data_IF_317105150510
#
_entry.id   IF_317105150510
#
_cell.length_a   1.000
_cell.length_b   1.000
_cell.length_c   1.000
_cell.angle_alpha   90.00
_cell.angle_beta   90.00
_cell.angle_gamma   90.00
#
_symmetry.space_group_name_H-M   'P 1'
#
loop_
_entity.id
_entity.type
_entity.pdbx_description
1 polymer ?
#
# COMPACT_ATOMS: atom_id res chain seq x y z
N UNK A 1 -7.15 -9.22 -1.54
CA UNK A 1 -6.87 -9.62 -3.32
C UNK A 1 -5.73 -10.73 -2.76
N UNK A 2 -6.49 -11.65 -2.69
CA UNK A 2 -5.79 -12.90 -2.80
C UNK A 2 -5.61 -13.75 -3.82
N UNK A 3 -3.80 -13.63 -3.68
CA UNK A 3 -3.32 -14.57 -4.84
C UNK A 3 -2.67 -15.99 -3.95
N UNK A 4 -2.99 -16.99 -4.57
CA UNK A 4 -2.81 -18.51 -4.18
C UNK A 4 -1.37 -18.99 -5.24
N UNK A 5 -0.18 -19.89 -4.67
CA UNK A 5 0.20 -20.25 -5.29
C UNK A 5 -0.30 -21.72 -5.68
N UNK A 6 0.44 -22.15 -7.04
CA UNK A 6 0.39 -23.19 -7.46
C UNK A 6 -0.64 -24.73 -6.86
N UNK A 7 -0.15 -24.44 -5.56
CA UNK A 7 -0.59 -25.89 -4.84
C UNK A 7 -1.52 -25.60 -3.72
N UNK A 8 -2.49 -23.95 -3.62
CA UNK A 8 -3.45 -23.46 -2.78
C UNK A 8 -3.62 -22.16 -1.79
N UNK A 9 -2.15 -21.89 -1.32
CA UNK A 9 -1.32 -21.10 -0.18
C UNK A 9 -1.49 -19.84 -0.48
N UNK A 10 -1.90 -18.93 0.42
CA UNK A 10 -1.79 -17.01 0.03
C UNK A 10 -0.65 -17.01 0.01
N UNK A 11 -0.24 -16.44 -1.20
CA UNK A 11 1.19 -16.23 -1.63
C UNK A 11 1.65 -14.55 -0.68
N UNK A 12 0.57 -13.71 -0.33
CA UNK A 12 0.92 -12.15 0.56
C UNK A 12 0.44 -12.58 1.25
N UNK A 13 0.89 -11.46 2.23
CA UNK A 13 0.41 -11.27 3.62
C UNK A 13 -0.53 -10.03 3.50
N UNK A 14 -1.46 -9.69 4.45
CA UNK A 14 -2.52 -8.74 4.33
C UNK A 14 -1.95 -6.98 4.76
N UNK A 15 -1.04 -6.85 4.40
CA UNK A 15 -0.46 -5.67 4.58
C UNK A 15 0.27 -4.36 3.17
N UNK A 16 0.95 -3.53 3.39
CA UNK A 16 1.90 -3.03 1.83
C UNK A 16 2.68 -3.73 2.30
N UNK A 17 3.61 -4.38 2.49
CA UNK A 17 4.83 -4.72 2.34
C UNK A 17 4.18 -6.25 1.27
N UNK A 18 3.36 -6.80 1.65
CA UNK A 18 2.95 -7.75 0.91
C UNK A 18 2.64 -7.23 -0.34
N UNK A 19 1.91 -6.34 -0.47
CA UNK A 19 1.24 -5.77 -1.57
C UNK A 19 1.58 -5.24 -2.55
N UNK A 20 3.59 -4.66 -2.06
CA UNK A 20 4.65 -4.41 -2.42
C UNK A 20 5.16 -5.59 -3.32
N UNK A 21 5.14 -6.54 -2.60
CA UNK A 21 5.70 -8.10 -3.06
C UNK A 21 5.56 -8.41 -4.19
N UNK A 22 3.99 -8.64 -3.93
CA UNK A 22 2.84 -8.93 -5.13
C UNK A 22 3.12 -8.26 -6.79
N UNK A 23 3.52 -6.55 -6.63
CA UNK A 23 4.20 -5.79 -7.82
C UNK A 23 5.08 -6.80 -8.25
N UNK A 24 6.40 -6.82 -7.56
CA UNK A 24 7.69 -7.10 -8.06
C UNK A 24 8.12 -8.74 -8.37
N UNK A 25 6.43 -9.20 -8.50
CA UNK A 25 6.42 -10.87 -9.11
C UNK A 25 6.84 -11.77 -7.46
N UNK A 26 7.29 -11.19 -6.59
CA UNK A 26 7.68 -12.62 -5.45
C UNK A 26 8.61 -13.66 -5.96
N UNK A 27 9.05 -14.08 -4.88
CA UNK A 27 10.63 -15.09 -4.90
C UNK A 27 9.94 -16.29 -6.18
N UNK A 28 10.94 -16.04 -7.26
CA UNK A 28 11.44 -17.22 -8.07
C UNK A 28 10.64 -16.71 -9.00
N UNK A 29 10.30 -15.76 -9.53
CA UNK A 29 9.37 -15.02 -10.67
C UNK A 29 10.27 -14.83 -12.24
N UNK A 30 10.68 -15.92 -13.31
CA UNK A 30 11.20 -15.09 -14.42
C UNK A 30 10.62 -13.81 -14.62
N UNK A 31 11.67 -12.92 -15.18
CA UNK A 31 11.04 -11.45 -15.76
C UNK A 31 9.75 -11.37 -16.11
N UNK A 32 8.97 -11.00 -14.91
CA UNK A 32 7.56 -10.64 -15.77
C UNK A 32 7.37 -10.02 -16.85
N UNK A 33 7.16 -10.69 -17.55
CA UNK A 33 6.08 -9.55 -19.20
C UNK A 33 5.24 -8.54 -18.54
N UNK A 34 6.07 -7.08 -19.69
CA UNK A 34 5.63 -5.89 -18.81
C UNK A 34 3.80 -6.42 -18.77
N UNK A 35 3.16 -6.09 -17.64
CA UNK A 35 1.88 -5.69 -17.34
C UNK A 35 1.50 -4.58 -16.57
N UNK A 36 0.28 -3.86 -16.90
CA UNK A 36 -0.47 -2.52 -16.61
C UNK A 36 -1.69 -3.33 -15.65
N UNK A 37 -1.86 -1.98 -14.43
CA UNK A 37 -2.82 -2.31 -13.53
C UNK A 37 -3.63 -1.03 -13.81
N UNK A 38 -5.06 -1.09 -14.48
CA UNK A 38 -5.78 -0.27 -14.41
C UNK A 38 -7.00 -0.05 -13.14
N UNK A 39 -6.59 0.86 -12.41
CA UNK A 39 -6.98 1.48 -11.13
C UNK A 39 -8.13 2.47 -11.75
N UNK A 40 -9.28 1.66 -12.16
CA UNK A 40 -10.31 2.40 -12.50
C UNK A 40 -11.46 2.95 -10.99
N UNK A 41 -11.71 4.11 -11.38
CA UNK A 41 -12.52 4.76 -10.10
C UNK A 41 -12.00 5.15 -9.22
N UNK A 42 -10.45 5.70 -9.74
CA UNK A 42 -9.46 5.88 -8.51
C UNK A 42 -9.89 7.16 -7.91
N UNK A 43 -10.55 8.04 -8.57
CA UNK A 43 -11.37 8.83 -7.58
C UNK A 43 -12.28 8.46 -6.31
N UNK A 44 -13.10 7.88 -6.61
CA UNK A 44 -13.57 7.25 -5.10
C UNK A 44 -12.74 6.58 -4.15
N UNK A 45 -11.58 6.04 -4.49
CA UNK A 45 -10.70 5.31 -3.61
C UNK A 45 -10.07 6.28 -3.29
N UNK A 46 -9.46 7.46 -3.54
CA UNK A 46 -8.62 8.60 -3.41
C UNK A 46 -9.59 9.33 -2.14
N UNK A 47 -11.03 9.30 -2.67
CA UNK A 47 -11.80 10.09 -1.21
C UNK A 47 -11.98 9.01 -0.18
N UNK A 48 -12.25 7.54 -0.50
CA UNK A 48 -12.05 6.81 0.35
C UNK A 48 -10.64 6.25 1.47
N UNK A 49 -9.76 5.96 0.61
CA UNK A 49 -8.34 6.33 1.34
C UNK A 49 -7.81 7.70 1.65
N UNK A 50 -8.22 8.34 1.75
CA UNK A 50 -7.79 10.44 1.99
C UNK A 50 -7.80 9.90 3.59
N UNK A 51 -7.62 11.10 4.37
CA UNK A 51 -6.96 11.32 5.77
C UNK A 51 -7.76 10.56 6.59
N UNK A 52 -9.08 10.49 6.67
CA UNK A 52 -9.50 9.53 7.98
C UNK A 52 -9.41 8.22 7.77
N UNK A 53 -9.08 7.27 6.64
CA UNK A 53 -8.53 5.92 6.68
C UNK A 53 -7.03 6.32 7.04
N UNK A 54 -6.71 7.20 6.62
CA UNK A 54 -5.22 7.72 6.83
C UNK A 54 -4.55 7.33 8.35
N UNK A 55 -5.68 8.03 9.11
CA UNK A 55 -5.88 7.96 10.56
C UNK A 55 -5.49 6.70 11.17
N UNK A 56 -6.99 6.41 10.45
CA UNK A 56 -7.28 4.62 11.32
C UNK A 56 -6.36 4.07 10.99
N UNK A 57 -5.25 3.73 10.18
CA UNK A 57 -4.40 3.30 9.63
C UNK A 57 -3.13 3.45 10.64
N UNK A 58 -2.64 4.37 10.84
CA UNK A 58 -1.19 5.23 11.98
C UNK A 58 -1.70 4.68 12.82
N UNK A 59 -3.51 5.01 13.47
CA UNK A 59 -3.33 4.37 14.56
C UNK A 59 -3.55 3.14 15.11
N UNK A 60 -4.12 2.48 14.27
CA UNK A 60 -3.48 0.56 13.67
C UNK A 60 -2.11 0.31 13.81
N UNK A 61 -1.58 1.52 13.24
CA UNK A 61 0.14 0.88 13.24
C UNK A 61 0.79 1.15 14.41
N UNK A 62 0.14 2.63 15.21
CA UNK A 62 0.65 2.65 16.47
C UNK A 62 0.85 1.85 17.27
N UNK A 63 -0.38 1.01 17.77
CA UNK A 63 -0.80 0.01 18.52
C UNK A 63 0.06 -1.44 18.26
N UNK A 64 0.48 -1.92 17.53
CA UNK A 64 1.66 -2.83 16.95
C UNK A 64 2.88 -2.39 16.72
N UNK A 65 3.49 -1.39 16.46
CA UNK A 65 4.72 -0.90 15.99
C UNK A 65 5.83 -0.90 17.32
N UNK A 66 7.03 -1.49 16.87
CA UNK A 66 7.98 -1.37 17.82
C UNK A 66 7.90 -0.05 18.49
N UNK A 67 8.46 0.18 19.96
CA UNK A 67 8.76 1.59 20.39
C UNK A 67 9.79 2.43 19.93
N UNK A 68 10.62 1.56 19.25
CA UNK A 68 11.65 3.01 18.24
C UNK A 68 11.19 3.54 17.37
N UNK A 69 9.68 3.12 16.67
CA UNK A 69 8.83 3.34 15.56
C UNK A 69 8.31 4.37 15.97
N UNK A 70 8.10 3.94 17.33
CA UNK A 70 6.12 5.13 17.57
C UNK A 70 6.39 6.45 18.25
N UNK A 71 7.74 6.98 18.10
CA UNK A 71 7.83 9.20 18.09
C UNK A 71 7.51 9.23 16.40
N UNK A 72 7.88 8.16 15.35
CA UNK A 72 7.66 8.51 13.62
C UNK A 72 6.26 8.07 13.36
N UNK A 73 5.83 7.12 14.25
CA UNK A 73 3.99 7.33 13.44
C UNK A 73 3.22 7.83 14.26
N UNK A 74 3.32 8.73 15.58
CA UNK A 74 2.95 9.23 16.07
C UNK A 74 2.48 10.96 15.60
N UNK A 75 4.11 11.41 15.12
CA UNK A 75 4.37 12.45 14.74
C UNK A 75 3.72 12.56 13.11
N UNK A 76 3.32 11.42 12.40
CA UNK A 76 2.78 10.79 11.03
C UNK A 76 1.03 11.57 11.24
N UNK A 77 0.45 10.72 12.21
CA UNK A 77 -0.98 10.40 12.87
C UNK A 77 -1.38 11.79 13.13
N UNK A 78 -0.15 12.86 14.27
CA UNK A 78 -0.86 14.07 14.40
C UNK A 78 -0.89 14.70 13.07
N UNK A 79 0.11 15.14 12.04
CA UNK A 79 -0.13 15.65 10.70
C UNK A 79 -1.55 15.09 10.18
N UNK A 80 -1.34 13.46 9.89
CA UNK A 80 -2.59 13.34 9.00
C UNK A 80 -4.24 13.91 9.74
N UNK A 81 -4.05 13.80 11.34
CA UNK A 81 -5.59 14.47 11.70
C UNK A 81 -5.66 16.12 11.57
N UNK A 82 -4.42 16.48 11.05
CA UNK A 82 -4.46 18.18 10.76
C UNK A 82 -4.35 18.21 9.33
N UNK A 83 -4.71 16.68 8.34
CA UNK A 83 -5.01 17.06 6.94
C UNK A 83 -3.63 17.08 6.12
N UNK A 84 -2.62 17.43 6.98
CA UNK A 84 -0.99 17.20 6.29
C UNK A 84 -0.20 15.61 6.16
N UNK A 85 0.56 15.77 5.30
CA UNK A 85 1.25 14.97 5.14
C UNK A 85 0.91 14.23 3.62
N UNK A 86 1.12 12.29 3.36
CA UNK A 86 0.66 11.80 2.66
C UNK A 86 -0.48 10.83 2.92
N UNK A 87 -1.56 10.48 2.52
CA UNK A 87 -2.64 9.76 2.67
C UNK A 87 -2.11 8.10 2.37
N UNK A 88 -2.88 7.51 2.58
CA UNK A 88 -2.77 5.94 2.35
C UNK A 88 -3.09 5.39 0.55
N UNK A 89 -4.36 6.76 -0.13
CA UNK A 89 -3.97 6.18 -1.32
C UNK A 89 -2.65 6.85 -2.20
N UNK A 90 -1.99 7.82 -1.33
CA UNK A 90 -0.42 8.53 -1.86
C UNK A 90 0.16 7.18 -1.82
N UNK A 91 0.76 6.81 -0.74
CA UNK A 91 1.50 5.43 -0.63
C UNK A 91 1.41 4.29 -1.16
N UNK A 92 -0.32 3.97 -1.49
CA UNK A 92 -0.23 3.12 -2.58
C UNK A 92 0.34 3.59 -4.17
N UNK A 93 -0.07 4.42 -4.14
CA UNK A 93 0.60 5.12 -5.30
C UNK A 93 2.15 5.24 -5.83
N UNK A 94 2.76 5.49 -4.19
CA UNK A 94 4.38 5.11 -4.08
C UNK A 94 4.69 3.50 -4.47
N UNK A 95 4.10 3.33 -3.95
CA UNK A 95 4.63 1.47 -4.03
C UNK A 95 4.29 1.13 -5.60
N UNK A 96 3.28 1.42 -6.11
CA UNK A 96 3.51 1.23 -7.39
C UNK A 96 4.23 2.24 -8.47
N UNK A 97 4.79 3.49 -7.69
CA UNK A 97 5.94 3.57 -8.67
C UNK A 97 7.32 2.96 -8.58
N UNK A 98 7.50 3.06 -7.33
CA UNK A 98 8.64 2.68 -6.57
C UNK A 98 9.07 0.66 -7.42
N UNK A 99 8.00 -0.18 -7.22
CA UNK A 99 8.02 -1.80 -7.19
C UNK A 99 7.33 -2.08 -8.81
N UNK A 100 6.14 -0.80 -9.58
CA UNK A 100 6.52 -1.43 -11.15
C UNK A 100 6.39 -0.48 -11.39
N UNK A 101 7.49 0.54 -11.88
CA UNK A 101 7.11 2.06 -12.61
C UNK A 101 6.39 1.94 -14.02
N UNK A 102 5.21 2.33 -14.41
CA UNK A 102 5.01 2.85 -15.63
C UNK A 102 3.60 1.79 -15.77
N UNK A 103 3.75 0.19 -15.29
CA UNK A 103 2.98 -0.19 -14.38
C UNK A 103 1.24 0.08 -14.35
N UNK A 104 1.33 1.37 -13.81
CA UNK A 104 0.05 1.74 -12.85
C UNK A 104 -0.86 2.56 -13.99
N UNK A 105 -2.18 2.60 -14.43
CA UNK A 105 -2.82 3.66 -15.52
C UNK A 105 -4.12 3.92 -14.29
N UNK A 106 -4.11 4.93 -13.67
CA UNK A 106 -5.69 5.85 -13.35
C UNK A 106 -6.69 6.28 -14.21
N UNK A 107 -7.51 5.87 -14.35
CA UNK A 107 -8.37 5.86 -15.35
C UNK A 107 -10.02 6.20 -14.54
#
# INVERSE_FOLDING_TARGET
MDAFDGTGRLYFGRNLNAFADCLSGGPGHPEVDQYIVEWRDHAVSREHLGYPETVRQLELRLSKCHPTNRPAVSADLAAAREERGTTVFDWLIEIFQDRAPGALRLR
#
